data_IF_552034283535
#
_entry.id   IF_552034283535
#
_cell.length_a   1.000
_cell.length_b   1.000
_cell.length_c   1.000
_cell.angle_alpha   90.00
_cell.angle_beta   90.00
_cell.angle_gamma   90.00
#
_symmetry.space_group_name_H-M   'P 1'
#
loop_
_entity.id
_entity.type
_entity.pdbx_description
1 polymer ?
#
# COMPACT_ATOMS: atom_id res chain seq x y z
N UNK A 1 -4.25 -2.46 12.35
CA UNK A 1 -4.32 -1.25 12.96
C UNK A 1 -5.91 -0.49 13.55
N UNK A 2 -5.56 0.05 14.60
CA UNK A 2 -6.76 0.78 15.19
C UNK A 2 -7.16 2.47 14.43
N UNK A 3 -8.26 2.95 14.85
CA UNK A 3 -8.47 4.30 14.47
C UNK A 3 -7.68 5.29 15.28
N UNK A 4 -7.10 4.93 16.69
CA UNK A 4 -6.38 5.92 17.20
C UNK A 4 -4.97 5.59 16.66
N UNK A 5 -4.52 4.69 15.83
CA UNK A 5 -3.10 4.94 15.70
C UNK A 5 -3.39 5.84 13.86
N UNK A 6 -4.32 5.55 13.36
CA UNK A 6 -4.13 5.78 12.18
C UNK A 6 -4.59 7.51 12.38
N UNK A 7 -5.40 8.04 13.31
CA UNK A 7 -5.49 9.73 13.55
C UNK A 7 -3.98 9.76 13.67
N UNK A 8 -3.36 9.48 14.27
CA UNK A 8 -1.98 9.57 14.71
C UNK A 8 -0.95 9.45 13.32
N UNK A 9 -0.85 8.74 12.98
CA UNK A 9 -0.54 9.04 11.81
C UNK A 9 -0.63 9.82 10.52
N UNK A 10 -2.14 10.15 10.91
CA UNK A 10 -2.55 11.69 10.02
C UNK A 10 -1.86 12.81 10.38
N UNK A 11 -2.34 12.50 12.10
CA UNK A 11 -1.87 14.18 12.18
C UNK A 11 -0.18 14.08 12.23
N UNK A 12 0.78 13.68 12.29
CA UNK A 12 1.91 13.43 11.87
C UNK A 12 2.70 13.39 10.42
N UNK A 13 2.02 12.81 9.75
CA UNK A 13 1.97 12.79 8.15
C UNK A 13 1.90 14.74 7.52
N UNK A 14 1.03 15.27 8.23
CA UNK A 14 0.14 16.51 8.02
C UNK A 14 0.67 17.27 8.54
N UNK A 15 1.70 17.43 10.03
CA UNK A 15 2.57 18.04 10.77
C UNK A 15 3.92 18.50 9.55
N UNK A 16 4.38 17.12 9.56
CA UNK A 16 5.60 16.86 8.50
C UNK A 16 5.37 17.91 6.69
N UNK A 17 4.06 17.53 6.13
CA UNK A 17 4.37 17.60 5.49
C UNK A 17 3.83 19.52 5.20
N UNK A 18 3.37 20.29 6.49
CA UNK A 18 3.17 22.13 6.67
C UNK A 18 4.31 22.02 6.44
N UNK A 19 5.34 21.94 6.76
CA UNK A 19 6.56 21.83 7.25
C UNK A 19 7.95 21.89 6.37
N UNK A 20 7.72 21.10 5.58
CA UNK A 20 8.28 20.95 4.03
C UNK A 20 7.56 21.70 3.24
N UNK A 21 6.29 21.85 3.35
CA UNK A 21 5.47 22.90 1.98
C UNK A 21 5.71 24.27 2.50
N UNK A 22 6.33 24.43 3.83
CA UNK A 22 6.09 25.75 4.21
C UNK A 22 5.00 27.09 4.72
N UNK A 23 3.95 25.57 4.55
CA UNK A 23 2.71 26.41 4.97
C UNK A 23 2.08 26.43 6.51
N UNK A 24 2.16 27.24 7.32
CA UNK A 24 1.66 27.85 8.43
C UNK A 24 -0.07 27.27 8.53
N UNK A 25 -0.28 27.01 10.10
CA UNK A 25 -1.73 26.85 10.02
C UNK A 25 -2.48 27.76 9.94
N UNK A 26 -2.36 29.24 9.92
CA UNK A 26 -3.33 30.36 10.11
C UNK A 26 -3.75 30.09 8.18
N UNK A 27 -2.87 29.35 7.59
CA UNK A 27 -2.99 29.76 5.89
C UNK A 27 -4.40 28.87 5.63
N UNK A 28 -4.61 28.12 6.45
CA UNK A 28 -6.04 27.28 6.22
C UNK A 28 -5.93 26.38 5.10
N UNK A 29 -4.97 25.88 4.47
CA UNK A 29 -4.72 25.37 3.64
C UNK A 29 -5.05 24.21 3.85
N UNK A 30 -6.17 23.70 2.50
CA UNK A 30 -6.67 22.08 2.97
C UNK A 30 -5.50 20.80 2.72
N UNK A 31 -5.95 20.21 3.77
CA UNK A 31 -4.74 18.77 3.64
C UNK A 31 -4.55 17.91 2.47
N UNK A 32 -6.10 18.30 1.26
CA UNK A 32 -5.60 17.60 0.50
C UNK A 32 -4.54 18.31 -0.74
N UNK A 33 -4.47 19.88 -0.84
CA UNK A 33 -3.98 20.62 -1.80
C UNK A 33 -2.56 20.27 -0.96
N UNK A 34 -2.38 20.53 0.01
CA UNK A 34 -0.73 20.07 0.68
C UNK A 34 0.30 18.52 -0.33
N UNK A 35 -1.04 17.84 0.09
CA UNK A 35 -0.92 16.32 -0.52
C UNK A 35 -0.38 16.66 -2.66
N UNK A 36 -1.86 17.48 -2.90
CA UNK A 36 -1.38 17.32 -4.39
C UNK A 36 -0.13 18.26 -4.97
N UNK A 37 0.20 19.21 -4.28
CA UNK A 37 1.48 20.33 -4.65
C UNK A 37 2.93 19.21 -4.08
N UNK A 38 2.81 18.18 -3.66
CA UNK A 38 4.36 17.69 -3.37
C UNK A 38 4.07 16.43 -4.23
N UNK A 39 3.26 16.25 -4.97
CA UNK A 39 2.92 14.58 -5.41
C UNK A 39 2.54 13.52 -4.53
N UNK A 40 2.29 13.68 -3.38
CA UNK A 40 2.67 12.35 -2.46
C UNK A 40 0.86 11.53 -2.37
N UNK A 41 1.40 10.50 -2.35
CA UNK A 41 0.36 9.37 -2.07
C UNK A 41 0.22 9.50 -0.52
N UNK A 42 -1.00 8.91 -0.01
CA UNK A 42 -1.07 8.92 2.00
C UNK A 42 -0.35 8.21 2.07
N UNK A 43 0.46 8.41 2.73
CA UNK A 43 1.58 7.60 3.92
C UNK A 43 0.69 6.01 4.21
N UNK A 44 -0.45 6.95 4.70
CA UNK A 44 -1.68 5.31 5.39
C UNK A 44 -1.28 4.26 4.33
N UNK A 45 -1.38 4.51 3.32
CA UNK A 45 -1.91 3.12 2.28
C UNK A 45 -0.70 1.96 2.10
N UNK A 46 0.55 3.47 2.07
CA UNK A 46 2.31 2.70 2.35
C UNK A 46 1.93 1.70 3.58
N UNK A 47 1.94 2.11 4.79
CA UNK A 47 1.93 1.55 5.91
C UNK A 47 1.20 0.01 6.15
N UNK A 48 -0.18 0.34 5.53
CA UNK A 48 -1.07 -0.86 5.72
C UNK A 48 -0.85 -1.84 4.60
N UNK A 49 -0.26 -1.51 3.63
CA UNK A 49 0.73 -2.59 2.56
C UNK A 49 1.74 -3.11 3.80
N UNK A 50 2.88 -2.35 4.12
CA UNK A 50 3.85 -2.72 5.02
C UNK A 50 3.51 -3.82 5.98
N UNK A 51 1.99 -3.39 6.96
CA UNK A 51 1.70 -4.43 7.72
C UNK A 51 1.35 -5.31 7.34
N UNK A 52 1.01 -5.48 6.52
CA UNK A 52 0.00 -6.92 5.56
C UNK A 52 1.25 -7.86 5.26
N UNK A 53 2.39 -7.33 4.49
CA UNK A 53 3.66 -7.82 4.48
C UNK A 53 4.31 -8.21 5.68
N UNK A 54 4.61 -7.54 6.62
CA UNK A 54 4.51 -7.83 7.98
C UNK A 54 4.04 -9.18 8.49
N UNK A 55 2.95 -9.10 8.24
CA UNK A 55 1.81 -9.98 8.86
C UNK A 55 2.02 -11.43 8.53
N UNK A 56 2.49 -11.44 7.27
CA UNK A 56 2.50 -12.39 6.57
C UNK A 56 3.98 -13.07 6.90
N UNK A 57 4.82 -12.51 7.08
CA UNK A 57 6.06 -13.06 7.44
C UNK A 57 5.78 -13.64 9.05
N UNK A 58 4.79 -12.67 9.83
CA UNK A 58 4.87 -13.19 11.63
C UNK A 58 3.98 -14.61 10.99
N UNK A 59 3.40 -14.59 10.25
CA UNK A 59 2.01 -15.68 10.06
C UNK A 59 3.11 -16.51 9.68
N UNK A 60 3.87 -16.72 8.54
CA UNK A 60 4.75 -17.64 8.13
C UNK A 60 5.92 -17.75 9.42
N UNK A 61 6.43 -17.61 9.96
CA UNK A 61 6.86 -17.56 11.22
C UNK A 61 6.78 -18.54 12.17
N UNK A 62 4.99 -18.23 12.54
CA UNK A 62 4.22 -18.91 13.88
C UNK A 62 3.97 -20.36 13.20
N UNK A 63 3.95 -20.25 11.68
CA UNK A 63 3.27 -21.83 11.42
C UNK A 63 4.29 -22.68 12.08
N UNK A 64 3.13 -23.73 13.06
CA UNK A 64 4.03 -25.21 13.29
C UNK A 64 4.46 -26.19 12.70
N UNK A 65 5.38 -26.14 11.92
CA UNK A 65 5.67 -26.99 11.09
C UNK A 65 5.96 -28.12 11.84
N UNK A 66 4.60 -28.70 12.23
CA UNK A 66 5.12 -30.20 13.30
C UNK A 66 3.71 -31.21 13.29
N UNK A 67 3.57 -31.95 12.71
CA UNK A 67 2.47 -33.03 12.94
C UNK A 67 3.21 -34.59 12.69
N UNK A 68 3.45 -34.83 13.77
CA UNK A 68 2.98 -36.63 14.46
C UNK A 68 4.02 -37.52 13.60
N UNK A 69 5.60 -37.49 13.21
CA UNK A 69 5.89 -38.94 12.83
C UNK A 69 7.74 -38.13 12.42
N UNK A 70 7.54 -37.35 12.42
CA UNK A 70 9.00 -36.79 11.73
C UNK A 70 8.91 -36.42 10.65
N UNK A 71 7.72 -36.84 9.87
CA UNK A 71 7.74 -36.70 8.13
C UNK A 71 6.58 -35.34 8.16
N UNK A 72 6.86 -34.50 7.07
CA UNK A 72 5.58 -33.56 6.76
C UNK A 72 4.95 -34.39 5.78
N UNK A 73 3.38 -33.38 6.01
CA UNK A 73 2.51 -33.79 4.94
C UNK A 73 2.53 -33.07 3.90
N UNK A 74 2.58 -33.97 2.83
CA UNK A 74 2.87 -33.75 1.29
C UNK A 74 1.21 -33.48 0.31
N UNK A 75 0.05 -33.25 1.71
CA UNK A 75 -1.25 -33.22 0.66
C UNK A 75 -1.22 -31.75 0.63
N UNK A 76 -0.71 -30.94 2.06
CA UNK A 76 -1.24 -29.86 1.49
C UNK A 76 -0.24 -29.39 1.52
N UNK A 77 -0.06 -28.22 -0.13
CA UNK A 77 0.93 -27.42 -0.07
C UNK A 77 0.36 -26.03 0.58
N UNK A 78 1.58 -25.44 0.97
CA UNK A 78 1.39 -23.88 1.65
C UNK A 78 0.82 -23.14 0.30
N UNK A 79 -0.20 -22.58 0.56
CA UNK A 79 -1.04 -21.35 -0.82
C UNK A 79 0.12 -20.42 -0.74
N UNK A 80 0.75 -20.38 -1.78
CA UNK A 80 1.62 -18.94 -2.05
C UNK A 80 1.05 -17.91 -2.16
N UNK A 81 1.78 -16.66 -1.23
CA UNK A 81 1.21 -15.46 -0.99
C UNK A 81 1.25 -14.54 -2.35
N UNK A 82 1.86 -15.33 -3.54
CA UNK A 82 1.63 -14.51 -4.62
C UNK A 82 0.37 -13.41 -4.84
N UNK A 83 0.93 -12.80 -5.40
CA UNK A 83 -0.57 -11.89 -6.57
C UNK A 83 0.05 -13.03 -7.53
N UNK A 84 -0.97 -13.06 -7.77
CA UNK A 84 -1.58 -13.89 -9.40
C UNK A 84 -1.05 -13.03 -10.06
N UNK A 85 -0.12 -13.44 -10.93
CA UNK A 85 0.51 -12.87 -12.32
C UNK A 85 -0.86 -12.64 -13.43
N UNK A 86 -1.80 -11.84 -12.91
CA UNK A 86 -3.29 -11.34 -13.61
C UNK A 86 -3.07 -10.00 -14.03
N UNK A 87 -2.18 -9.09 -13.84
CA UNK A 87 -2.18 -8.09 -14.62
C UNK A 87 -1.93 -8.37 -16.35
N UNK A 88 -2.84 -8.97 -16.98
CA UNK A 88 -3.00 -9.21 -17.99
C UNK A 88 -2.72 -7.59 -18.63
N UNK A 89 -1.46 -7.51 -19.36
CA UNK A 89 -0.65 -6.36 -20.09
C UNK A 89 -2.00 -6.38 -21.87
N UNK A 90 -3.00 -5.89 -21.66
CA UNK A 90 -3.62 -5.31 -22.47
C UNK A 90 -2.64 -3.88 -22.54
N UNK A 91 -1.77 -4.31 -23.14
CA UNK A 91 -0.55 -3.58 -24.49
C UNK A 91 -1.94 -3.49 -24.98
N UNK A 92 -1.84 -2.47 -25.88
CA UNK A 92 -2.73 -2.22 -27.22
C UNK A 92 -4.34 -2.33 -27.12
N UNK A 93 -5.06 -1.09 -26.66
CA UNK A 93 -6.28 -0.69 -26.87
C UNK A 93 -6.60 0.80 -26.23
N UNK A 94 -5.89 2.28 -25.75
CA UNK A 94 -6.25 3.46 -26.06
C UNK A 94 -5.45 4.43 -26.53
N UNK A 95 -3.88 4.24 -26.59
CA UNK A 95 -3.76 5.66 -27.11
C UNK A 95 -3.77 5.41 -28.38
N UNK A 96 -3.58 4.67 -29.41
CA UNK A 96 -4.16 4.81 -30.55
C UNK A 96 -5.26 5.42 -31.04
N UNK A 97 -6.39 5.49 -29.96
CA UNK A 97 -8.10 6.28 -30.32
C UNK A 97 -7.43 8.08 -30.24
N UNK A 98 -6.40 8.00 -29.66
CA UNK A 98 -6.58 9.61 -29.28
C UNK A 98 -5.46 10.39 -30.74
N UNK A 99 -4.71 9.77 -31.03
CA UNK A 99 -4.23 10.20 -32.75
C UNK A 99 -4.78 10.09 -33.30
N UNK A 100 -6.13 9.77 -33.82
CA UNK A 100 -6.94 9.97 -35.00
C UNK A 100 -8.12 11.12 -34.73
N UNK A 101 -7.80 12.14 -33.59
CA UNK A 101 -8.62 12.92 -33.71
C UNK A 101 -8.30 14.49 -33.76
N UNK A 102 -7.31 14.76 -34.29
CA UNK A 102 -6.29 15.53 -34.49
C UNK A 102 -5.57 15.63 -36.31
N UNK A 103 -6.36 15.52 -36.80
CA UNK A 103 -6.44 15.84 -38.26
C UNK A 103 -8.02 15.98 -39.01
#
# INVERSE_FOLDING_TARGET
MTERTRSRVQAAEMSFLRRVAGVSLRDRVRSSVIREELGLEPLLLYLERSQLRWFGHLSWSMWPGKGKSGAPCLSCSPRDPTPDKRMTMNKDLSLSALVLSRE
#
